data_IF_463082391386
#
_entry.id   IF_463082391386
#
_cell.length_a   1.000
_cell.length_b   1.000
_cell.length_c   1.000
_cell.angle_alpha   90.00
_cell.angle_beta   90.00
_cell.angle_gamma   90.00
#
_symmetry.space_group_name_H-M   'P 1'
#
loop_
_entity.id
_entity.type
_entity.pdbx_description
1 polymer ?
#
# COMPACT_ATOMS: atom_id res chain seq x y z
N UNK A 1 -11.72 3.67 -15.07
CA UNK A 1 -12.22 2.69 -14.55
C UNK A 1 -13.55 3.03 -14.17
N UNK A 2 -14.31 2.02 -14.99
CA UNK A 2 -15.56 1.74 -14.73
C UNK A 2 -15.69 0.29 -13.60
N UNK A 3 -16.89 1.03 -12.83
CA UNK A 3 -17.59 -0.68 -11.60
C UNK A 3 -18.67 -0.76 -12.80
N UNK A 4 -19.31 -2.29 -13.13
CA UNK A 4 -20.30 -2.76 -13.39
C UNK A 4 -20.77 -3.37 -13.01
N UNK A 5 -22.56 -4.01 -11.94
CA UNK A 5 -23.02 -4.82 -11.80
C UNK A 5 -23.26 -6.00 -12.99
N UNK A 6 -23.01 -7.43 -12.50
CA UNK A 6 -23.11 -8.43 -13.48
C UNK A 6 -24.00 -9.52 -12.49
N UNK A 7 -25.43 -10.18 -13.13
CA UNK A 7 -25.44 -11.24 -12.23
C UNK A 7 -25.13 -12.35 -13.27
N UNK A 8 -24.72 -12.96 -11.68
CA UNK A 8 -24.04 -14.31 -12.38
C UNK A 8 -24.35 -15.45 -13.57
N UNK A 9 -25.99 -15.44 -13.44
CA UNK A 9 -26.29 -16.11 -14.64
C UNK A 9 -25.83 -15.21 -16.18
N UNK A 10 -25.96 -14.07 -16.17
CA UNK A 10 -25.96 -13.04 -17.53
C UNK A 10 -24.45 -12.89 -17.38
N UNK A 11 -23.30 -13.66 -16.41
CA UNK A 11 -21.66 -13.80 -17.03
C UNK A 11 -21.17 -14.75 -17.13
N UNK A 12 -21.81 -15.56 -16.62
CA UNK A 12 -22.23 -17.21 -17.80
C UNK A 12 -22.24 -17.65 -19.09
N UNK A 13 -23.33 -16.78 -19.46
CA UNK A 13 -23.19 -17.14 -20.55
C UNK A 13 -22.54 -16.03 -21.67
N UNK A 14 -21.92 -15.05 -21.03
CA UNK A 14 -20.52 -13.98 -22.01
C UNK A 14 -19.53 -14.17 -21.37
N UNK A 15 -19.27 -14.96 -20.48
CA UNK A 15 -18.15 -14.57 -19.52
C UNK A 15 -16.95 -14.46 -20.52
N UNK A 16 -16.91 -14.97 -21.75
CA UNK A 16 -15.67 -14.88 -22.69
C UNK A 16 -15.43 -13.28 -23.13
N UNK A 17 -16.45 -12.79 -23.50
CA UNK A 17 -16.60 -11.43 -24.23
C UNK A 17 -16.23 -10.34 -22.95
N UNK A 18 -17.02 -10.45 -21.62
CA UNK A 18 -17.04 -9.60 -20.29
C UNK A 18 -15.47 -9.76 -20.11
N UNK A 19 -14.62 -10.68 -20.63
CA UNK A 19 -13.34 -10.37 -19.39
C UNK A 19 -12.32 -10.30 -21.15
N UNK A 20 -12.64 -10.36 -22.13
CA UNK A 20 -12.04 -9.77 -22.96
C UNK A 20 -11.67 -8.42 -23.37
N UNK A 21 -13.17 -7.76 -22.86
CA UNK A 21 -13.32 -6.29 -22.85
C UNK A 21 -12.66 -5.53 -21.55
N UNK A 22 -12.51 -6.36 -20.35
CA UNK A 22 -12.50 -5.98 -19.21
C UNK A 22 -11.57 -4.82 -18.94
N UNK A 23 -10.13 -4.86 -19.84
CA UNK A 23 -9.22 -4.26 -19.62
C UNK A 23 -8.92 -3.85 -18.11
N UNK A 24 -9.25 -2.56 -18.02
CA UNK A 24 -8.81 -1.99 -16.22
C UNK A 24 -10.37 -2.05 -15.55
N UNK A 25 -11.36 -2.23 -15.99
CA UNK A 25 -12.70 -2.04 -15.40
C UNK A 25 -12.79 -3.20 -14.24
N UNK A 26 -14.20 -2.60 -13.70
CA UNK A 26 -14.14 -3.86 -12.77
C UNK A 26 -15.44 -4.38 -12.84
N UNK A 27 -16.07 -5.63 -12.52
CA UNK A 27 -17.15 -6.52 -12.74
C UNK A 27 -17.22 -6.84 -11.35
N UNK A 28 -18.66 -6.65 -11.18
CA UNK A 28 -19.08 -7.01 -9.55
C UNK A 28 -19.74 -8.28 -9.97
N UNK A 29 -19.72 -9.64 -9.46
CA UNK A 29 -20.48 -10.76 -9.71
C UNK A 29 -21.44 -10.36 -8.83
N UNK A 30 -23.10 -10.53 -8.81
CA UNK A 30 -24.06 -11.03 -8.04
C UNK A 30 -24.40 -12.47 -8.29
N UNK A 31 -25.14 -12.57 -6.83
CA UNK A 31 -26.19 -13.91 -7.36
C UNK A 31 -27.20 -13.44 -6.44
N UNK A 32 -28.31 -12.84 -6.82
CA UNK A 32 -29.90 -12.77 -6.17
C UNK A 32 -29.84 -11.29 -5.30
N UNK A 33 -28.68 -10.76 -6.39
CA UNK A 33 -29.30 -9.08 -5.57
C UNK A 33 -27.69 -9.00 -4.87
N UNK A 34 -26.67 -9.81 -4.45
CA UNK A 34 -26.13 -9.66 -3.45
C UNK A 34 -24.10 -10.03 -4.22
N UNK A 35 -23.46 -9.32 -3.73
CA UNK A 35 -22.43 -9.44 -4.37
C UNK A 35 -21.76 -10.51 -4.16
N UNK A 36 -21.03 -11.37 -4.89
CA UNK A 36 -20.60 -12.46 -4.75
C UNK A 36 -18.76 -12.52 -4.88
N UNK A 37 -18.77 -12.15 -6.03
CA UNK A 37 -17.19 -11.43 -6.50
C UNK A 37 -16.68 -10.47 -7.16
N UNK A 38 -15.23 -10.38 -7.11
CA UNK A 38 -15.25 -8.96 -8.05
C UNK A 38 -13.63 -9.80 -9.38
N UNK A 39 -14.05 -9.54 -10.83
CA UNK A 39 -13.32 -9.57 -11.20
C UNK A 39 -12.96 -8.53 -11.90
N UNK A 40 -11.29 -8.82 -12.16
CA UNK A 40 -10.48 -7.71 -12.51
C UNK A 40 -10.01 -8.08 -13.52
N UNK A 41 -8.64 -7.25 -14.59
CA UNK A 41 -7.44 -7.74 -15.04
C UNK A 41 -6.42 -8.63 -13.94
N UNK A 42 -5.45 -9.58 -14.77
CA UNK A 42 -4.69 -10.38 -14.09
C UNK A 42 -3.61 -9.03 -13.74
N UNK A 43 -3.31 -8.43 -14.85
CA UNK A 43 -2.43 -7.26 -14.86
C UNK A 43 -2.12 -6.26 -13.25
N UNK A 44 -3.60 -5.53 -13.47
CA UNK A 44 -4.46 -4.93 -12.43
C UNK A 44 -4.16 -5.52 -11.06
N UNK A 45 -4.70 -6.61 -11.19
CA UNK A 45 -4.51 -7.65 -9.72
C UNK A 45 -2.80 -7.37 -9.29
N UNK A 46 -2.22 -8.08 -9.89
CA UNK A 46 -1.04 -8.23 -9.60
C UNK A 46 -0.37 -6.67 -9.16
N UNK A 47 -0.22 -5.65 -10.16
CA UNK A 47 -0.17 -4.40 -9.71
C UNK A 47 -0.98 -3.89 -8.35
N UNK A 48 -1.77 -4.26 -7.80
CA UNK A 48 -2.36 -4.20 -6.50
C UNK A 48 -1.97 -4.79 -5.60
N UNK A 49 -1.92 -6.16 -5.48
CA UNK A 49 -0.41 -7.08 -5.09
C UNK A 49 0.55 -6.41 -4.35
N UNK A 50 1.42 -5.80 -5.64
CA UNK A 50 2.28 -5.39 -5.58
C UNK A 50 2.30 -4.01 -4.92
N UNK A 51 1.65 -3.01 -4.93
CA UNK A 51 1.11 -2.00 -3.94
C UNK A 51 0.87 -2.22 -2.62
N UNK A 52 0.33 -3.13 -2.34
CA UNK A 52 0.06 -3.63 -1.19
C UNK A 52 1.37 -4.28 -0.46
N UNK A 53 2.00 -4.81 -0.75
CA UNK A 53 3.17 -5.38 -0.68
C UNK A 53 4.27 -4.15 0.05
N UNK A 54 4.30 -3.51 -0.72
CA UNK A 54 5.38 -1.87 -1.24
C UNK A 54 4.26 -1.33 0.75
N UNK A 55 3.63 -0.95 0.99
CA UNK A 55 2.74 -0.36 1.57
C UNK A 55 2.91 -1.10 2.69
N UNK A 56 2.85 -2.52 3.01
CA UNK A 56 3.05 -2.76 4.01
C UNK A 56 4.51 -3.24 4.83
N UNK A 57 5.50 -3.12 3.30
CA UNK A 57 6.79 -2.59 4.14
C UNK A 57 7.60 -1.14 4.53
N UNK A 58 6.80 -0.74 3.83
CA UNK A 58 7.02 0.78 3.89
C UNK A 58 6.23 1.21 5.84
N UNK A 59 5.02 0.60 6.19
CA UNK A 59 4.22 0.61 7.47
C UNK A 59 5.62 0.06 7.99
N UNK A 60 6.26 -1.19 8.34
CA UNK A 60 6.90 -1.50 8.81
C UNK A 60 7.94 -1.07 9.17
N UNK A 61 8.70 -0.42 8.65
CA UNK A 61 9.99 0.26 8.33
C UNK A 61 9.63 2.22 9.20
N UNK A 62 8.27 2.47 9.09
CA UNK A 62 8.02 3.40 9.42
C UNK A 62 7.95 3.20 10.54
N UNK A 63 6.59 2.08 11.33
CA UNK A 63 7.02 1.54 12.85
C UNK A 63 8.01 1.37 13.38
N UNK A 64 9.38 0.75 12.77
CA UNK A 64 10.38 0.46 13.73
C UNK A 64 11.13 1.87 13.93
N UNK A 65 11.13 2.83 12.98
CA UNK A 65 11.57 4.32 13.17
C UNK A 65 11.04 5.02 14.29
N UNK A 66 9.43 4.88 14.13
CA UNK A 66 9.05 5.44 14.98
C UNK A 66 9.12 4.59 16.92
N UNK A 67 9.53 3.78 17.02
CA UNK A 67 9.54 2.65 17.88
C UNK A 67 11.31 3.20 18.48
N UNK A 68 12.30 3.24 17.03
CA UNK A 68 13.27 4.03 17.55
C UNK A 68 13.28 5.01 18.76
N UNK A 69 12.36 6.29 18.10
CA UNK A 69 12.43 7.28 18.65
C UNK A 69 11.63 7.41 19.74
N UNK A 70 10.85 6.67 20.13
CA UNK A 70 10.21 6.49 21.37
C UNK A 70 11.08 5.96 22.15
N UNK A 71 12.11 5.06 21.94
CA UNK A 71 13.36 4.30 23.09
C UNK A 71 14.22 5.28 23.00
N UNK A 72 14.49 6.37 22.58
CA UNK A 72 15.42 7.82 22.51
C UNK A 72 14.61 9.05 22.60
N UNK A 73 13.81 9.00 23.74
CA UNK A 73 13.10 10.39 24.02
C UNK A 73 14.43 11.74 24.22
N UNK A 74 15.10 11.15 24.74
CA UNK A 74 16.49 12.19 25.08
C UNK A 74 17.66 12.63 23.79
N UNK A 75 17.36 11.72 22.80
CA UNK A 75 18.35 11.69 21.87
C UNK A 75 18.75 13.38 21.32
N UNK A 76 17.82 14.10 21.39
CA UNK A 76 18.11 15.03 20.72
C UNK A 76 18.88 16.19 21.80
N UNK A 77 18.54 15.67 23.41
CA UNK A 77 19.36 16.37 24.55
C UNK A 77 20.59 15.64 24.50
N UNK A 78 20.81 14.90 24.29
CA UNK A 78 22.36 13.53 24.04
C UNK A 78 23.06 14.46 22.85
N UNK A 79 22.08 14.29 21.98
CA UNK A 79 23.25 15.09 20.87
C UNK A 79 23.40 16.65 20.97
N UNK A 80 22.81 17.46 21.85
CA UNK A 80 23.05 18.74 21.81
C UNK A 80 24.19 18.76 23.04
N UNK A 81 24.07 17.63 24.25
CA UNK A 81 25.12 17.46 24.87
C UNK A 81 26.47 16.96 24.27
N UNK A 82 26.58 16.27 23.24
CA UNK A 82 27.83 15.62 22.60
C UNK A 82 28.32 17.05 21.64
N UNK A 83 27.45 17.59 21.13
CA UNK A 83 28.11 19.14 20.56
C UNK A 83 29.21 19.84 21.38
N UNK A 84 27.96 20.15 22.27
CA UNK A 84 28.60 21.35 23.43
C UNK A 84 29.62 20.96 23.95
N UNK A 85 30.10 19.84 24.51
CA UNK A 85 30.95 18.81 25.01
C UNK A 85 32.50 19.16 23.62
N UNK A 86 31.74 18.56 22.82
CA UNK A 86 33.39 18.39 21.54
C UNK A 86 34.04 19.84 21.33
N UNK A 87 32.94 20.90 21.39
CA UNK A 87 33.49 22.20 21.41
C UNK A 87 34.39 22.59 19.92
N UNK A 88 34.31 24.01 19.50
CA UNK A 88 34.74 24.29 18.63
C UNK A 88 36.02 23.67 18.50
N UNK A 89 36.34 23.27 17.29
CA UNK A 89 37.94 22.43 17.00
C UNK A 89 38.65 23.79 17.12
N UNK A 90 39.44 23.81 18.28
CA UNK A 90 40.43 25.15 18.10
C UNK A 90 41.24 25.21 17.02
N UNK A 91 40.93 26.48 16.35
CA UNK A 91 41.99 27.07 15.24
C UNK A 91 43.32 27.51 15.84
N UNK A 92 44.18 26.28 16.30
CA UNK A 92 45.49 27.03 16.84
C UNK A 92 46.22 27.13 15.09
N UNK A 93 46.63 28.79 15.12
CA UNK A 93 47.65 29.51 14.62
C UNK A 93 48.98 29.19 15.08
#
# INVERSE_FOLDING_TARGET
MATRLVPKTELRDRIRDELAELGEDTIVVTERGRPLAVAISVERWNALQETMENLEDALAVAEVRLAEDRGRPAKDILEAIDDAVRGPARATG
#
